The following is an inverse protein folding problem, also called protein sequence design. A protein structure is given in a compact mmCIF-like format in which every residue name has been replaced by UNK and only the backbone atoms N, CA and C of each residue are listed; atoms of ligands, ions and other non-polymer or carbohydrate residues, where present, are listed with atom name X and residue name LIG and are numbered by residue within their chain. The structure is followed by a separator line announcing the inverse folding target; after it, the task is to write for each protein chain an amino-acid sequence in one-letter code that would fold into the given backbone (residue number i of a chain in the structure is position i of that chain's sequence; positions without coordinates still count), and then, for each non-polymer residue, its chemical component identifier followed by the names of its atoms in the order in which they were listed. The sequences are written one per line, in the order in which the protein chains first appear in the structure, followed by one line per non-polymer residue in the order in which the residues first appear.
data_IF_331374820056
#
_entry.id   IF_331374820056
#
_cell.length_a   1.000
_cell.length_b   1.000
_cell.length_c   1.000
_cell.angle_alpha   90.00
_cell.angle_beta   90.00
_cell.angle_gamma   90.00
#
_symmetry.space_group_name_H-M   'P 1'
#
loop_
_entity.id
_entity.type
_entity.pdbx_description
1 polymer ?
#
# COMPACT_ATOMS: atom_id res chain seq x y z
N UNK A 1 18.18 -14.34 25.44
CA UNK A 1 18.15 -15.80 24.67
C UNK A 1 17.96 -15.89 23.72
N UNK A 2 18.71 -15.95 22.82
CA UNK A 2 17.58 -16.32 21.10
C UNK A 2 16.87 -17.28 21.24
N UNK A 3 16.81 -18.41 21.95
CA UNK A 3 16.10 -19.74 22.28
C UNK A 3 14.29 -19.16 22.50
N UNK A 4 14.40 -18.43 23.20
CA UNK A 4 13.51 -18.07 23.45
C UNK A 4 12.73 -16.77 22.33
N UNK A 5 13.58 -16.17 21.85
CA UNK A 5 12.88 -15.30 20.36
C UNK A 5 12.42 -16.25 19.33
N UNK A 6 13.37 -17.28 19.53
CA UNK A 6 12.88 -18.53 18.24
C UNK A 6 11.44 -19.03 18.61
N UNK A 7 11.51 -19.61 19.78
CA UNK A 7 10.12 -19.87 20.74
C UNK A 7 8.88 -18.81 20.51
N UNK A 8 8.96 -17.87 20.90
CA UNK A 8 8.12 -16.58 20.59
C UNK A 8 7.41 -16.81 19.10
N UNK A 9 8.68 -16.50 18.36
CA UNK A 9 8.22 -16.55 16.62
C UNK A 9 7.70 -17.55 16.23
N UNK A 10 8.35 -18.84 16.27
CA UNK A 10 7.53 -19.86 15.96
C UNK A 10 6.04 -20.46 16.55
N UNK A 11 5.48 -19.75 17.87
CA UNK A 11 4.17 -20.15 18.30
C UNK A 11 3.23 -18.77 18.24
N UNK A 12 3.74 -17.83 17.25
CA UNK A 12 3.11 -16.51 16.90
C UNK A 12 1.40 -16.99 16.38
N UNK A 13 0.46 -16.71 16.33
CA UNK A 13 -0.49 -16.92 15.64
C UNK A 13 -1.06 -15.15 15.02
N UNK A 14 -0.88 -15.22 14.07
CA UNK A 14 -1.09 -13.85 13.59
C UNK A 14 -2.74 -13.77 13.24
N UNK A 15 -3.31 -12.84 13.50
CA UNK A 15 -4.73 -12.44 12.78
C UNK A 15 -4.42 -11.56 11.66
N UNK A 16 -4.67 -12.05 10.46
CA UNK A 16 -4.31 -11.27 9.69
C UNK A 16 -5.43 -10.50 8.98
N UNK A 17 -7.12 -10.83 9.25
CA UNK A 17 -7.98 -9.41 9.31
C UNK A 17 -7.98 -8.42 9.89
N UNK A 18 -7.52 -8.36 10.96
CA UNK A 18 -7.59 -6.63 11.69
C UNK A 18 -6.53 -5.81 10.74
N UNK A 19 -5.35 -6.19 10.19
CA UNK A 19 -4.36 -5.24 9.77
C UNK A 19 -4.97 -5.28 7.98
N UNK A 20 -5.74 -5.72 7.83
CA UNK A 20 -6.35 -5.60 6.45
C UNK A 20 -7.32 -5.05 6.20
N UNK A 21 -8.51 -4.75 7.71
CA UNK A 21 -9.37 -4.04 7.76
C UNK A 21 -9.05 -2.88 8.18
N UNK A 22 -7.72 -2.58 9.19
CA UNK A 22 -7.23 -1.23 9.67
C UNK A 22 -6.80 -0.52 7.84
N UNK A 23 -6.26 -1.65 7.20
CA UNK A 23 -5.71 -0.72 5.63
C UNK A 23 -6.68 -0.27 4.95
N UNK A 24 -7.94 -1.18 4.70
CA UNK A 24 -8.83 -0.77 3.86
C UNK A 24 -9.76 0.74 4.91
N UNK A 25 -9.92 0.28 5.80
CA UNK A 25 -10.76 1.81 6.20
C UNK A 25 -9.63 3.37 6.44
N UNK A 26 -8.53 2.76 6.61
CA UNK A 26 -7.55 4.44 6.55
C UNK A 26 -7.41 4.69 5.41
N UNK A 27 -7.11 5.80 5.63
CA UNK A 27 -6.08 6.73 3.99
C UNK A 27 -4.94 6.04 3.77
N UNK A 28 -4.31 5.44 4.07
CA UNK A 28 -3.19 4.87 3.61
C UNK A 28 -2.75 4.84 2.27
N UNK A 29 -3.74 4.12 1.19
CA UNK A 29 -3.48 4.76 -0.03
C UNK A 29 -3.87 6.19 -0.82
N UNK A 30 -4.00 7.03 0.37
CA UNK A 30 -4.00 8.40 -0.55
C UNK A 30 -2.16 9.05 -1.04
N UNK A 31 -1.69 8.03 -0.73
CA UNK A 31 0.18 8.46 -1.01
C UNK A 31 -0.08 8.08 -2.62
N UNK A 32 -0.43 6.76 -2.42
CA UNK A 32 0.02 5.85 -3.78
C UNK A 32 -1.17 6.69 -4.69
N UNK A 33 -2.13 7.30 -4.74
CA UNK A 33 -2.94 8.34 -6.04
C UNK A 33 -1.98 9.52 -6.07
N UNK A 34 -2.01 10.08 -5.16
CA UNK A 34 -0.45 11.28 -5.52
C UNK A 34 0.17 10.89 -6.38
N UNK A 35 1.34 9.52 -5.67
CA UNK A 35 2.22 9.19 -6.81
C UNK A 35 2.19 9.03 -8.29
N UNK A 36 0.38 8.47 -8.53
CA UNK A 36 -0.03 7.84 -9.78
C UNK A 36 0.04 9.19 -10.67
N UNK A 37 -0.96 9.95 -9.46
CA UNK A 37 -0.74 11.51 -10.35
C UNK A 37 0.40 12.36 -10.93
N UNK A 38 1.46 12.15 -10.31
CA UNK A 38 2.32 12.29 -10.18
C UNK A 38 3.22 11.93 -11.33
N UNK A 39 3.40 10.34 -11.71
CA UNK A 39 3.67 9.75 -12.78
C UNK A 39 2.70 9.85 -14.40
N UNK A 40 1.17 10.58 -14.56
CA UNK A 40 0.94 11.15 -15.44
C UNK A 40 1.12 12.44 -15.62
N UNK A 41 2.20 13.27 -14.79
CA UNK A 41 2.99 14.20 -15.16
C UNK A 41 2.25 15.37 -14.40
N UNK A 42 1.66 15.31 -12.75
CA UNK A 42 1.15 16.69 -12.24
C UNK A 42 2.23 16.86 -11.65
N UNK A 43 2.73 18.09 -10.71
CA UNK A 43 3.69 17.79 -10.09
C UNK A 43 3.26 17.59 -8.76
N UNK A 44 3.83 16.96 -8.14
CA UNK A 44 3.85 16.00 -7.05
C UNK A 44 2.72 16.64 -5.64
N UNK A 45 3.59 18.39 -5.50
CA UNK A 45 2.82 18.76 -4.73
C UNK A 45 1.32 19.54 -5.18
N UNK A 46 0.99 19.55 -6.17
CA UNK A 46 -0.30 19.87 -6.68
C UNK A 46 -1.07 18.43 -6.27
N UNK A 47 -0.33 17.30 -7.12
CA UNK A 47 -1.16 15.75 -6.77
C UNK A 47 -1.34 15.71 -5.46
N UNK A 48 -0.39 16.05 -4.63
CA UNK A 48 -0.65 15.90 -2.81
C UNK A 48 -1.84 16.91 -2.31
N UNK A 49 -2.17 18.15 -3.04
CA UNK A 49 -3.53 18.88 -2.44
C UNK A 49 -4.18 18.29 -3.26
N UNK A 50 -4.50 18.11 -4.28
CA UNK A 50 -5.51 17.33 -4.81
C UNK A 50 -6.39 16.24 -3.67
N UNK A 51 -4.83 14.79 -3.93
CA UNK A 51 -5.63 13.79 -2.98
C UNK A 51 -5.90 14.54 -1.37
N UNK A 52 -5.38 15.27 -0.98
CA UNK A 52 -5.28 15.97 0.51
C UNK A 52 -7.28 16.36 0.52
N UNK A 53 -7.49 16.86 -0.48
CA UNK A 53 -8.63 17.83 -0.86
C UNK A 53 -9.53 16.40 -1.05
N UNK A 54 -9.27 15.23 -1.51
CA UNK A 54 -10.32 14.68 -1.46
C UNK A 54 -10.44 13.54 -0.34
N UNK A 55 -9.31 13.30 0.06
CA UNK A 55 -9.49 12.72 1.54
C UNK A 55 -10.20 13.43 3.23
N UNK A 56 -10.11 14.81 2.55
CA UNK A 56 -10.46 15.40 3.71
C UNK A 56 -11.97 15.97 3.08
N UNK A 57 -12.40 16.18 2.30
CA UNK A 57 -13.67 15.53 1.57
C UNK A 57 -13.88 14.71 2.36
N UNK A 58 -13.72 12.88 1.79
CA UNK A 58 -14.13 11.99 2.13
C UNK A 58 -14.50 11.70 4.17
N UNK A 59 -13.35 11.72 4.47
CA UNK A 59 -13.35 11.92 6.09
C UNK A 59 -14.61 12.83 6.61
N UNK A 60 -15.07 13.86 5.58
CA UNK A 60 -16.14 14.63 6.29
C UNK A 60 -17.44 14.09 5.79
N UNK A 61 -17.51 13.44 4.82
CA UNK A 61 -18.80 12.65 4.41
C UNK A 61 -18.92 11.27 5.04
N UNK A 62 -17.76 10.56 5.88
CA UNK A 62 -17.69 9.38 6.07
C UNK A 62 -17.61 8.55 5.13
N UNK A 63 -16.83 8.65 4.28
CA UNK A 63 -16.31 7.93 3.37
C UNK A 63 -15.05 7.24 2.98
N UNK A 64 -15.18 6.07 2.90
CA UNK A 64 -14.14 5.09 2.89
C UNK A 64 -13.40 4.90 1.48
N UNK A 65 -11.90 4.93 1.32
CA UNK A 65 -11.39 4.19 0.24
C UNK A 65 -12.35 3.58 -1.11
N UNK A 66 -12.98 2.72 -0.41
CA UNK A 66 -13.94 1.52 -1.15
C UNK A 66 -15.01 2.11 -1.65
N UNK A 67 -15.81 3.17 -0.69
CA UNK A 67 -17.04 4.37 -1.40
C UNK A 67 -16.68 4.84 -2.81
N UNK A 68 -15.45 5.17 -3.05
CA UNK A 68 -15.18 5.32 -4.17
C UNK A 68 -14.95 4.98 -5.86
N UNK A 69 -15.98 5.66 -6.65
CA UNK A 69 -15.67 4.35 -7.98
C UNK A 69 -14.81 5.38 -8.93
N UNK A 70 -14.18 4.76 -9.49
CA UNK A 70 -13.81 5.42 -11.42
C UNK A 70 -14.81 6.51 -11.57
N UNK A 71 -15.83 7.02 -11.66
CA UNK A 71 -17.04 8.19 -12.75
C UNK A 71 -16.55 9.30 -11.12
N UNK A 72 -16.88 8.36 -9.96
CA UNK A 72 -16.67 9.74 -8.70
C UNK A 72 -15.78 9.90 -8.46
N UNK A 73 -14.38 9.62 -8.96
CA UNK A 73 -12.69 10.00 -9.09
C UNK A 73 -12.76 10.80 -10.35
N UNK A 74 -13.13 10.80 -11.47
CA UNK A 74 -12.97 11.52 -12.68
C UNK A 74 -14.07 12.45 -12.44
N UNK A 75 -15.27 12.78 -11.70
CA UNK A 75 -16.28 14.28 -11.46
C UNK A 75 -15.46 14.49 -10.46
N UNK A 76 -14.49 14.04 -9.61
CA UNK A 76 -14.21 14.66 -8.18
C UNK A 76 -12.95 16.46 -8.92
N UNK A 77 -11.96 15.60 -9.75
CA UNK A 77 -11.34 16.25 -10.50
C UNK A 77 -10.77 15.30 -11.63
N UNK A 78 -10.59 16.23 -12.90
CA UNK A 78 -10.63 15.76 -14.24
C UNK A 78 -9.29 14.88 -14.41
N UNK A 79 -8.17 15.10 -13.21
CA UNK A 79 -6.70 14.58 -13.24
C UNK A 79 -7.03 13.08 -12.49
N UNK A 80 -7.61 12.74 -11.81
CA UNK A 80 -7.90 11.35 -10.72
C UNK A 80 -8.64 10.72 -12.33
N UNK A 81 -7.81 10.28 -13.26
CA UNK A 81 -8.24 9.69 -14.52
C UNK A 81 -9.05 8.03 -14.04
N UNK A 82 -9.88 7.00 -14.47
CA UNK A 82 -10.95 6.25 -14.01
C UNK A 82 -10.25 4.98 -13.04
N UNK A 83 -8.79 4.74 -13.77
CA UNK A 83 -8.20 3.31 -13.64
C UNK A 83 -7.41 3.91 -12.65
N UNK A 84 -7.48 5.25 -11.84
CA UNK A 84 -6.75 5.43 -10.34
C UNK A 84 -7.78 4.80 -9.67
N UNK A 85 -9.14 4.38 -9.53
CA UNK A 85 -9.66 3.94 -8.41
C UNK A 85 -9.11 2.40 -8.16
N UNK A 86 -8.13 1.59 -8.78
CA UNK A 86 -7.75 0.57 -8.51
C UNK A 86 -6.54 0.78 -7.48
N UNK A 87 -6.16 1.57 -7.18
CA UNK A 87 -5.31 2.11 -6.14
C UNK A 87 -5.91 2.65 -4.74
N UNK A 88 -7.37 3.02 -5.00
CA UNK A 88 -7.92 2.67 -3.61
C UNK A 88 -8.12 1.68 -2.55
N UNK A 89 -8.10 0.59 -3.58
CA UNK A 89 -7.41 -0.88 -2.91
C UNK A 89 -6.15 -1.13 -2.30
N UNK A 90 -5.62 -0.95 -0.77
CA UNK A 90 -4.52 -1.13 -0.50
C UNK A 90 -3.53 -2.15 -1.13
N UNK A 91 -3.87 -3.29 -1.64
CA UNK A 91 -2.78 -4.23 -2.25
C UNK A 91 -2.52 -3.59 -3.72
N UNK A 92 -3.32 -3.15 -4.30
CA UNK A 92 -2.85 -2.42 -5.78
C UNK A 92 -1.93 -1.59 -5.29
N UNK A 93 -1.93 -0.50 -4.55
CA UNK A 93 -0.56 0.27 -4.43
C UNK A 93 0.63 0.02 -3.70
N UNK A 94 0.72 -1.63 -3.00
CA UNK A 94 1.93 -2.06 -2.78
C UNK A 94 2.30 -2.86 -3.61
N UNK A 95 1.98 -3.00 -4.69
CA UNK A 95 2.16 -3.84 -6.23
C UNK A 95 3.34 -2.75 -6.81
N UNK A 96 3.17 -1.45 -6.23
CA UNK A 96 4.25 -0.66 -6.84
C UNK A 96 5.37 -0.35 -6.14
N UNK A 97 5.34 -1.26 -5.03
CA UNK A 97 6.59 -0.91 -4.00
C UNK A 97 7.61 -2.27 -4.84
N UNK A 98 7.69 -2.18 -5.96
CA UNK A 98 9.18 -3.22 -6.39
C UNK A 98 10.56 -2.76 -6.47
N UNK A 99 10.79 -2.00 -5.84
CA UNK A 99 12.07 -1.66 -5.60
C UNK A 99 13.15 -2.47 -5.03
N UNK A 100 14.23 -3.40 -5.03
CA UNK A 100 15.01 -3.46 -4.10
C UNK A 100 14.77 -2.81 -2.73
N UNK A 101 14.34 -4.41 -1.64
CA UNK A 101 13.87 -3.94 -0.11
C UNK A 101 12.53 -3.50 -0.28
N UNK A 102 11.47 -2.87 -1.39
CA UNK A 102 10.07 -2.67 -1.26
C UNK A 102 9.47 -3.85 -1.05
N UNK A 103 8.33 -3.52 -0.66
CA UNK A 103 6.73 -4.59 -0.21
C UNK A 103 5.85 -5.02 -0.98
N UNK A 104 6.33 -4.47 -2.58
CA UNK A 104 5.75 -5.72 -3.76
C UNK A 104 6.37 -7.09 -3.38
N UNK A 105 4.76 -8.03 -3.89
CA UNK A 105 4.87 -9.12 -3.22
C UNK A 105 6.08 -9.87 -3.91
N UNK A 106 6.48 -9.81 -4.77
CA UNK A 106 7.60 -10.74 -6.04
C UNK A 106 9.06 -9.31 -5.69
N UNK A 107 8.68 -8.82 -4.76
CA UNK A 107 10.37 -8.02 -4.03
C UNK A 107 10.42 -8.73 -2.77
N UNK A 108 9.19 -9.13 -1.84
CA UNK A 108 9.09 -9.75 -0.66
C UNK A 108 9.61 -11.65 -1.24
N UNK A 109 8.81 -12.29 -1.79
CA UNK A 109 9.67 -13.32 -2.39
C UNK A 109 11.11 -13.45 -2.25
N UNK A 110 11.76 -12.09 -3.66
CA UNK A 110 13.23 -12.80 -3.51
C UNK A 110 14.12 -12.30 -2.53
N UNK A 111 13.87 -11.23 -1.72
CA UNK A 111 14.04 -11.45 -0.30
C UNK A 111 13.95 -12.57 0.63
N UNK A 112 13.47 -13.10 0.55
CA UNK A 112 13.09 -14.64 0.83
C UNK A 112 14.31 -15.53 0.55
N UNK A 113 14.28 -15.61 -0.70
CA UNK A 113 14.90 -16.56 -1.15
C UNK A 113 16.90 -16.08 -1.41
N UNK A 114 16.64 -14.66 -0.86
CA UNK A 114 18.05 -14.08 -0.48
C UNK A 114 18.45 -14.44 0.64
N UNK A 115 17.51 -14.27 1.48
CA UNK A 115 17.58 -15.10 3.16
C UNK A 115 18.10 -16.17 3.35
N UNK A 116 17.51 -17.30 2.52
CA UNK A 116 17.33 -18.36 2.66
C UNK A 116 18.94 -19.34 2.12
N UNK A 117 19.09 -18.64 0.19
CA UNK A 117 20.45 -18.59 -0.01
C UNK A 117 21.74 -18.74 1.17
N UNK A 118 21.46 -17.13 2.14
CA UNK A 118 22.61 -16.80 3.00
C UNK A 118 22.51 -17.93 4.23
N UNK A 119 21.47 -18.37 4.30
CA UNK A 119 21.81 -18.96 5.32
C UNK A 119 22.48 -20.70 5.55
N UNK A 120 21.97 -21.19 3.96
CA UNK A 120 22.83 -21.95 3.29
C UNK A 120 24.08 -22.20 3.58
N UNK A 121 24.73 -20.89 2.73
CA UNK A 121 25.89 -20.55 2.94
C UNK A 121 26.85 -20.63 3.87
N UNK A 122 26.00 -20.10 5.19
CA UNK A 122 26.64 -20.63 6.65
C UNK A 122 26.85 -22.16 7.11
N UNK A 123 25.84 -23.03 6.45
CA UNK A 123 26.14 -24.35 7.06
C UNK A 123 26.97 -24.84 6.25
N UNK A 124 27.63 -24.59 5.48
CA UNK A 124 28.52 -25.31 4.88
C UNK A 124 30.38 -24.92 5.23
#
# INVERSE_FOLDING_TARGET
SLEMAAAVVRSAKLNPERPASAAEESWVVATDLAEALSRSGVAFHQAHKLVGRLVLESVRAGKKPADWTPEALAAFDPALQPEMAALLQPREGMKSRSVRGGTAPETVMAALEEAEARLAAWEL
#
